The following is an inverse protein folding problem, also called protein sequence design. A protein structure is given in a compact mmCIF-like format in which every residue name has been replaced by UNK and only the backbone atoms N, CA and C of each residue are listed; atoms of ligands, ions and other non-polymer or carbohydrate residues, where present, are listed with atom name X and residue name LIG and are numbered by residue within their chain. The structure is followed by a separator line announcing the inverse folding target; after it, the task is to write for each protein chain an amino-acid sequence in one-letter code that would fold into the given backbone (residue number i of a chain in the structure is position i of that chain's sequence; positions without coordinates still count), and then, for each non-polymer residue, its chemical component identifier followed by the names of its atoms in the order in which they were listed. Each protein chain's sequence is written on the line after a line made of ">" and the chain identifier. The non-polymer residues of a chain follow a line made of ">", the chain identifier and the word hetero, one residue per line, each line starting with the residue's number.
data_IF_292289646027
#
_entry.id   IF_292289646027
#
_cell.length_a   1.000
_cell.length_b   1.000
_cell.length_c   1.000
_cell.angle_alpha   90.00
_cell.angle_beta   90.00
_cell.angle_gamma   90.00
#
_symmetry.space_group_name_H-M   'P 1'
#
loop_
_entity.id
_entity.type
_entity.pdbx_description
1 polymer ?
#
# COMPACT_ATOMS: atom_id res chain seq x y z
N UNK A 1 -10.62 -10.17 11.10
CA UNK A 1 -10.64 -8.51 11.16
C UNK A 1 -10.82 -8.81 12.61
N UNK A 2 -10.13 -7.64 13.31
CA UNK A 2 -10.22 -7.73 14.53
C UNK A 2 -9.92 -5.93 15.17
N UNK A 3 -11.18 -5.08 15.52
CA UNK A 3 -11.21 -3.93 16.12
C UNK A 3 -12.14 -3.24 16.87
N UNK A 4 -13.01 -2.75 17.63
CA UNK A 4 -13.67 -1.97 17.73
C UNK A 4 -14.36 -0.43 17.63
N UNK A 5 -13.17 -0.06 16.51
CA UNK A 5 -13.12 1.30 15.81
C UNK A 5 -13.34 1.06 14.25
N UNK A 6 -14.11 1.61 13.70
CA UNK A 6 -13.92 1.80 12.08
C UNK A 6 -12.44 1.35 11.22
N UNK A 7 -12.66 0.62 10.48
CA UNK A 7 -11.68 0.10 9.70
C UNK A 7 -11.88 0.65 8.49
N UNK A 8 -10.63 0.96 7.73
CA UNK A 8 -10.76 1.83 6.20
C UNK A 8 -9.52 1.32 5.70
N UNK A 9 -9.03 1.55 4.64
CA UNK A 9 -7.75 1.30 3.90
C UNK A 9 -7.37 2.10 2.73
N UNK A 10 -5.98 2.31 2.84
CA UNK A 10 -5.25 3.63 1.97
C UNK A 10 -5.34 2.41 0.38
N UNK A 11 -6.05 3.45 -0.61
CA UNK A 11 -6.23 2.97 -1.69
C UNK A 11 -5.53 4.27 -3.00
N UNK A 12 -4.23 3.43 -3.53
CA UNK A 12 -3.65 4.13 -4.19
C UNK A 12 -3.38 3.62 -5.43
N UNK A 13 -4.83 2.78 -6.41
CA UNK A 13 -4.53 2.18 -7.37
C UNK A 13 -3.69 1.44 -7.96
N UNK A 14 -2.67 0.87 -7.04
CA UNK A 14 -1.54 0.60 -7.44
C UNK A 14 -2.08 -0.97 -7.08
N UNK A 15 -1.21 -2.05 -7.36
CA UNK A 15 -1.89 -3.57 -7.23
C UNK A 15 -2.29 -3.88 -6.01
N UNK A 16 -0.84 -3.51 -5.03
CA UNK A 16 -1.07 -3.99 -3.49
C UNK A 16 -2.27 -3.38 -2.88
N UNK A 17 -2.42 -2.27 -2.70
CA UNK A 17 -3.43 -1.08 -1.86
C UNK A 17 -4.38 -1.99 -2.94
N UNK A 18 -4.81 -1.88 -3.81
CA UNK A 18 -6.12 -2.62 -4.14
C UNK A 18 -6.47 -3.97 -3.97
N UNK A 19 -5.26 -5.04 -3.92
CA UNK A 19 -6.02 -6.49 -3.13
C UNK A 19 -6.50 -5.84 -2.06
N UNK A 20 -5.10 -5.26 -0.87
CA UNK A 20 -5.99 -5.14 0.25
C UNK A 20 -7.02 -4.45 0.46
N UNK A 21 -8.03 -3.40 -0.37
CA UNK A 21 -8.94 -2.68 -0.34
C UNK A 21 -9.93 -3.63 -0.68
N UNK A 22 -9.52 -4.28 -1.76
CA UNK A 22 -10.58 -5.48 -2.27
C UNK A 22 -10.91 -6.84 -1.17
N UNK A 23 -10.05 -7.45 -0.84
CA UNK A 23 -9.83 -8.37 0.56
C UNK A 23 -10.79 -7.92 1.56
N UNK A 24 -10.26 -6.32 2.04
CA UNK A 24 -11.46 -6.10 3.29
C UNK A 24 -12.27 -5.44 3.15
N UNK A 25 -12.73 -5.07 1.42
CA UNK A 25 -14.41 -5.48 1.18
C UNK A 25 -15.20 -6.35 1.02
N UNK A 26 -14.26 -7.39 0.53
CA UNK A 26 -15.24 -8.69 0.85
C UNK A 26 -15.31 -9.17 1.86
N UNK A 27 -14.24 -9.04 3.04
CA UNK A 27 -14.42 -9.43 4.30
C UNK A 27 -15.16 -8.90 5.08
N UNK A 28 -15.50 -7.36 5.43
CA UNK A 28 -16.33 -6.60 5.89
C UNK A 28 -17.78 -7.29 5.31
N UNK A 29 -18.38 -7.50 3.90
CA UNK A 29 -19.75 -8.16 3.73
C UNK A 29 -19.64 -9.28 4.30
N UNK A 30 -19.20 -10.56 4.20
CA UNK A 30 -19.11 -11.60 5.16
C UNK A 30 -18.99 -11.96 6.57
N UNK A 31 -18.10 -10.68 7.06
CA UNK A 31 -18.59 -10.05 8.72
C UNK A 31 -19.83 -9.41 8.97
N UNK A 32 -20.34 -8.73 7.63
CA UNK A 32 -21.68 -7.82 8.43
C UNK A 32 -21.50 -6.64 9.25
N UNK A 33 -20.13 -6.07 8.74
CA UNK A 33 -20.15 -5.24 9.39
C UNK A 33 -21.24 -3.67 9.43
N UNK A 34 -20.85 -3.19 10.15
CA UNK A 34 -22.86 -2.02 10.28
C UNK A 34 -22.12 -0.88 9.61
N UNK A 35 -21.30 -0.75 8.73
CA UNK A 35 -20.75 0.30 8.42
C UNK A 35 -19.93 -0.17 6.50
N UNK A 36 -20.07 0.66 5.61
CA UNK A 36 -19.01 0.59 5.06
C UNK A 36 -17.83 0.81 4.82
N UNK A 37 -16.55 0.24 4.41
CA UNK A 37 -14.74 0.67 4.40
C UNK A 37 -14.94 2.07 3.44
N UNK A 38 -14.51 2.55 4.25
CA UNK A 38 -13.54 3.69 3.52
C UNK A 38 -12.26 3.44 3.04
N UNK A 39 -12.68 3.94 1.67
CA UNK A 39 -11.04 4.24 0.88
C UNK A 39 -10.62 5.36 1.07
N UNK A 40 -9.33 6.05 0.99
CA UNK A 40 -8.97 6.93 0.83
C UNK A 40 -7.59 6.96 0.03
N UNK A 41 -7.62 7.77 -1.08
CA UNK A 41 -6.55 8.04 -2.20
C UNK A 41 -6.12 9.16 -2.09
N UNK A 42 -4.88 9.85 -2.57
CA UNK A 42 -4.26 11.32 -2.39
C UNK A 42 -3.17 11.30 -3.51
N UNK A 43 -3.20 12.42 -4.21
CA UNK A 43 -2.87 13.14 -5.43
C UNK A 43 -2.90 14.30 -6.08
N UNK A 44 -2.13 14.83 -6.76
CA UNK A 44 -2.28 16.00 -7.94
C UNK A 44 -3.47 15.72 -8.27
N UNK A 45 -4.34 16.79 -8.52
CA UNK A 45 -5.70 16.81 -9.48
C UNK A 45 -5.24 16.17 -10.61
N UNK A 46 -6.63 14.95 -11.25
CA UNK A 46 -5.86 13.90 -12.31
C UNK A 46 -4.52 13.04 -12.52
N UNK A 47 -4.21 13.24 -11.43
CA UNK A 47 -2.88 11.78 -11.65
C UNK A 47 -3.61 10.57 -11.66
N UNK A 48 -2.49 9.82 -11.96
CA UNK A 48 -2.73 8.71 -12.61
C UNK A 48 -3.32 7.36 -11.31
N UNK A 49 -2.72 7.91 -10.28
CA UNK A 49 -3.09 7.17 -9.05
C UNK A 49 -4.78 7.20 -8.73
N UNK A 50 -4.76 8.47 -8.63
CA UNK A 50 -6.31 9.61 -8.81
C UNK A 50 -7.34 8.61 -9.45
N UNK A 51 -7.10 8.47 -10.68
CA UNK A 51 -8.09 7.81 -11.67
C UNK A 51 -8.11 6.34 -11.60
N UNK A 52 -6.38 5.81 -11.01
CA UNK A 52 -6.82 4.45 -10.87
C UNK A 52 -7.55 3.97 -9.51
N UNK A 53 -7.44 4.94 -8.59
CA UNK A 53 -7.90 4.55 -6.87
C UNK A 53 -9.51 4.36 -7.58
N UNK A 54 -10.17 5.90 -7.96
CA UNK A 54 -11.43 5.89 -8.08
C UNK A 54 -11.72 4.28 -9.13
N UNK A 55 -11.64 4.43 -9.91
CA UNK A 55 -11.67 3.00 -10.59
C UNK A 55 -11.93 1.96 -9.85
N UNK A 56 -10.78 1.61 -8.96
CA UNK A 56 -10.76 0.11 -8.52
C UNK A 56 -12.35 0.43 -7.16
N UNK A 57 -11.86 1.63 -6.52
CA UNK A 57 -13.49 1.86 -5.38
C UNK A 57 -14.55 1.86 -6.13
N UNK A 58 -14.71 2.03 -7.64
CA UNK A 58 -16.07 1.63 -8.23
C UNK A 58 -15.82 0.30 -8.41
N UNK A 59 -15.11 -0.55 -8.81
CA UNK A 59 -15.53 -2.11 -8.49
C UNK A 59 -15.75 -2.21 -7.78
N UNK A 60 -15.01 -2.23 -6.00
CA UNK A 60 -15.01 -2.85 -5.07
C UNK A 60 -16.31 -2.74 -4.30
N UNK A 61 -17.13 -1.37 -4.46
CA UNK A 61 -17.79 -0.68 -4.27
C UNK A 61 -17.55 -0.21 -1.99
N UNK A 62 -16.41 0.52 -2.40
CA UNK A 62 -16.27 1.32 -1.13
C UNK A 62 -16.54 2.37 -1.24
N UNK A 63 -16.56 3.20 0.23
CA UNK A 63 -17.02 4.65 0.33
C UNK A 63 -15.30 5.56 0.13
N UNK A 64 -15.36 5.97 -0.99
CA UNK A 64 -14.03 6.77 -1.68
C UNK A 64 -14.26 7.99 -1.28
N UNK A 65 -13.17 8.44 -0.72
CA UNK A 65 -12.60 9.70 -0.61
C UNK A 65 -11.14 9.97 -1.73
N UNK A 66 -11.52 11.01 -1.94
CA UNK A 66 -10.09 11.12 -3.00
C UNK A 66 -9.66 12.64 -2.34
N UNK A 67 -8.32 12.53 -1.74
CA UNK A 67 -7.57 14.12 -1.18
C UNK A 67 -6.99 14.56 -2.34
N UNK A 68 -7.10 15.92 -2.82
CA UNK A 68 -5.98 16.52 -3.76
C UNK A 68 -5.32 17.50 -2.77
N UNK A 69 -4.16 17.57 -3.24
CA UNK A 69 -2.90 18.00 -2.63
C UNK A 69 -2.43 19.00 -3.58
N UNK A 70 -1.87 20.20 -3.34
CA UNK A 70 -1.01 21.03 -4.20
C UNK A 70 0.64 20.90 -3.66
N UNK A 71 0.86 21.83 -4.14
CA UNK A 71 2.78 21.97 -3.98
C UNK A 71 3.10 22.93 -2.79
N UNK A 72 2.20 23.69 -2.74
CA UNK A 72 2.02 24.48 -1.49
C UNK A 72 1.73 24.09 -0.49
N UNK A 73 0.94 23.05 -0.20
CA UNK A 73 0.67 21.92 0.65
C UNK A 73 1.21 21.54 1.18
N UNK A 74 2.44 20.63 0.35
CA UNK A 74 3.81 20.14 0.62
C UNK A 74 4.55 20.65 1.05
N UNK A 75 4.71 22.20 0.71
CA UNK A 75 5.89 23.13 1.54
C UNK A 75 5.54 23.76 3.18
N UNK A 76 4.44 23.27 3.34
CA UNK A 76 3.94 24.34 4.14
C UNK A 76 3.46 22.85 5.49
N UNK A 77 3.83 21.38 5.01
CA UNK A 77 3.58 20.40 5.90
C UNK A 77 5.67 19.95 6.21
N UNK A 78 6.37 20.43 4.97
CA UNK A 78 7.96 20.03 4.88
C UNK A 78 8.32 19.66 6.15
N UNK A 79 8.72 20.63 7.11
CA UNK A 79 9.25 20.70 8.31
C UNK A 79 8.57 19.88 9.20
N UNK A 80 7.51 19.95 9.82
CA UNK A 80 6.53 18.67 10.21
C UNK A 80 7.04 17.24 9.88
N UNK A 81 6.91 16.95 8.72
CA UNK A 81 7.06 15.50 8.23
C UNK A 81 8.69 15.20 8.29
N UNK A 82 9.55 16.22 8.11
CA UNK A 82 10.79 15.80 8.90
C UNK A 82 10.85 15.48 10.26
N UNK A 83 10.14 16.31 11.12
CA UNK A 83 10.12 16.10 12.27
C UNK A 83 9.82 15.22 13.33
N UNK A 84 8.10 14.80 12.31
CA UNK A 84 7.44 13.38 12.61
C UNK A 84 8.50 11.99 11.98
N UNK A 85 9.40 12.41 11.39
CA UNK A 85 10.04 11.19 10.56
C UNK A 85 10.97 10.56 11.59
N UNK A 86 11.63 11.98 11.90
CA UNK A 86 13.28 11.92 12.29
C UNK A 86 14.23 10.98 11.60
N UNK A 87 14.18 11.55 10.49
CA UNK A 87 15.07 10.82 9.81
C UNK A 87 15.45 12.07 8.13
N UNK A 88 16.37 11.37 7.14
CA UNK A 88 16.94 13.07 6.45
C UNK A 88 16.95 12.06 5.01
N UNK A 89 16.48 11.19 5.09
CA UNK A 89 16.34 10.09 3.49
C UNK A 89 15.35 10.40 2.87
N UNK A 90 15.94 11.11 1.71
CA UNK A 90 14.52 11.86 0.66
C UNK A 90 13.65 11.11 -0.09
N UNK A 91 14.13 9.71 -0.19
CA UNK A 91 12.78 8.83 -0.79
C UNK A 91 11.77 8.95 0.18
N UNK A 92 11.90 8.65 1.79
CA UNK A 92 11.29 8.46 3.11
C UNK A 92 10.07 9.68 3.17
N UNK A 93 11.15 10.53 3.03
CA UNK A 93 10.81 12.36 2.83
C UNK A 93 9.51 12.46 2.27
N UNK A 94 10.04 12.49 0.47
CA UNK A 94 8.92 12.87 -0.48
C UNK A 94 7.69 11.75 -0.38
N UNK A 95 7.80 10.38 0.05
CA UNK A 95 7.09 9.62 -0.02
C UNK A 95 6.03 9.93 1.03
N UNK A 96 6.47 10.40 2.50
CA UNK A 96 5.49 11.02 3.94
C UNK A 96 4.85 12.16 3.39
N UNK A 97 4.99 13.33 2.43
CA UNK A 97 4.51 13.70 2.65
C UNK A 97 3.01 13.93 2.10
N UNK A 98 2.82 12.55 1.22
CA UNK A 98 1.06 12.56 0.92
C UNK A 98 0.58 11.51 1.96
N UNK A 99 1.56 10.78 2.70
CA UNK A 99 0.49 9.98 3.57
C UNK A 99 0.24 10.93 4.76
N UNK A 100 1.34 11.72 4.98
CA UNK A 100 0.95 12.71 6.06
C UNK A 100 -0.17 13.79 6.01
N UNK A 101 -0.27 13.98 4.94
CA UNK A 101 -1.80 15.08 4.60
C UNK A 101 -3.27 14.05 4.17
N UNK A 102 -2.84 12.78 4.05
CA UNK A 102 -3.82 12.00 3.95
C UNK A 102 -4.43 11.04 5.38
N UNK A 103 -4.00 10.99 6.23
CA UNK A 103 -3.63 10.83 7.38
C UNK A 103 -4.44 12.29 8.43
N UNK A 104 -3.91 13.56 8.39
CA UNK A 104 -4.49 14.29 8.75
C UNK A 104 -6.01 14.98 8.06
N UNK A 105 -6.29 14.84 6.65
CA UNK A 105 -7.69 14.18 5.80
C UNK A 105 -8.54 13.85 7.22
N UNK A 106 -7.82 11.85 6.91
CA UNK A 106 -9.17 11.46 7.66
C UNK A 106 -8.99 11.13 8.91
N UNK A 107 -8.40 11.79 9.76
CA UNK A 107 -8.63 12.17 11.50
C UNK A 107 -9.62 13.37 11.39
N UNK A 108 -9.52 14.53 10.77
CA UNK A 108 -10.31 15.58 10.55
C UNK A 108 -11.87 15.39 9.88
N UNK A 109 -12.07 14.54 8.71
CA UNK A 109 -12.88 14.53 8.07
C UNK A 109 -14.04 13.07 8.27
N UNK A 110 -13.58 12.09 9.09
CA UNK A 110 -14.29 10.43 9.44
C UNK A 110 -13.65 10.14 10.60
N UNK A 111 -14.67 8.89 10.73
CA UNK A 111 -14.41 8.32 11.69
C UNK A 111 -13.61 6.98 11.62
N UNK A 112 -12.74 7.02 10.65
CA UNK A 112 -11.81 5.55 10.34
C UNK A 112 -10.86 6.08 11.47
N UNK A 113 -10.32 4.64 12.15
CA UNK A 113 -9.20 5.00 13.20
C UNK A 113 -8.01 3.79 12.95
N UNK A 114 -8.56 2.59 12.36
CA UNK A 114 -7.72 1.70 11.90
C UNK A 114 -7.67 1.64 10.16
N UNK A 115 -6.40 2.00 9.71
CA UNK A 115 -6.38 1.64 8.23
C UNK A 115 -5.60 0.32 8.03
N UNK A 116 -5.89 -0.05 6.55
CA UNK A 116 -5.14 -1.30 5.97
C UNK A 116 -4.50 -0.40 5.24
N UNK A 117 -3.48 -1.05 4.72
CA UNK A 117 -2.41 -0.34 3.68
C UNK A 117 -1.59 -1.73 2.94
N UNK A 118 -1.01 -1.13 2.19
CA UNK A 118 -0.20 -2.11 0.90
C UNK A 118 1.24 -1.92 1.51
N UNK A 119 1.96 -1.87 2.48
CA UNK A 119 3.28 -1.96 2.44
C UNK A 119 3.65 -2.94 3.04
N UNK A 120 4.85 -3.21 2.45
CA UNK A 120 5.96 -4.78 2.80
C UNK A 120 5.14 -5.73 1.40
N UNK A 121 4.64 -5.56 0.78
CA UNK A 121 4.29 -5.59 -0.80
C UNK A 121 5.44 -6.07 -1.34
N UNK A 122 6.15 -5.51 -2.02
CA UNK A 122 7.73 -4.93 -2.62
C UNK A 122 8.68 -5.94 -1.97
N UNK A 123 8.50 -5.67 -0.89
CA UNK A 123 9.70 -6.32 0.27
C UNK A 123 9.95 -8.06 -0.33
N UNK A 124 8.24 -7.89 -0.20
CA UNK A 124 8.39 -9.76 -0.03
C UNK A 124 8.56 -10.24 -1.85
N UNK A 125 7.47 -9.68 -1.99
CA UNK A 125 6.92 -10.60 -3.64
C UNK A 125 8.16 -9.45 -4.58
N UNK A 126 9.08 -8.88 -4.70
CA UNK A 126 10.30 -8.57 -5.44
C UNK A 126 9.81 -7.87 -6.42
N UNK A 127 9.03 -6.31 -6.19
CA UNK A 127 8.12 -5.90 -6.42
C UNK A 127 8.90 -4.54 -7.21
N UNK A 128 10.05 -4.19 -6.79
CA UNK A 128 10.63 -3.18 -6.93
C UNK A 128 11.26 -3.42 -8.40
N UNK A 129 11.17 -2.13 -8.91
CA UNK A 129 11.72 -2.35 -10.52
C UNK A 129 12.73 -2.85 -11.16
N UNK A 130 13.82 -2.82 -9.69
CA UNK A 130 15.00 -3.48 -10.20
C UNK A 130 15.81 -4.91 -9.82
N UNK A 131 14.34 -5.68 -9.54
CA UNK A 131 13.96 -6.76 -9.53
C UNK A 131 14.41 -7.60 -10.47
N UNK A 132 13.42 -7.05 -11.56
CA UNK A 132 13.57 -7.67 -13.51
C UNK A 132 15.16 -7.58 -13.70
N UNK A 133 15.76 -6.91 -12.96
CA UNK A 133 17.53 -7.43 -13.20
C UNK A 133 18.75 -8.44 -12.54
N UNK A 134 17.40 -8.54 -11.36
CA UNK A 134 18.49 -9.58 -10.44
C UNK A 134 19.36 -10.86 -11.17
N UNK A 135 20.66 -11.25 -10.70
CA UNK A 135 21.03 -11.94 -11.15
C UNK A 135 20.71 -13.57 -11.47
N UNK A 136 20.82 -13.47 -10.23
CA UNK A 136 19.87 -14.79 -9.93
C UNK A 136 19.03 -14.81 -9.14
N UNK A 137 17.75 -15.89 -8.86
CA UNK A 137 16.72 -15.77 -7.62
C UNK A 137 17.33 -16.09 -6.57
N UNK A 138 18.27 -16.41 -6.25
CA UNK A 138 19.27 -16.45 -4.52
C UNK A 138 19.58 -14.97 -4.33
N UNK A 139 20.38 -13.93 -5.54
CA UNK A 139 20.17 -12.90 -5.16
C UNK A 139 19.10 -12.06 -4.72
N UNK A 140 18.15 -12.01 -5.99
CA UNK A 140 16.82 -11.60 -5.33
C UNK A 140 16.03 -12.01 -4.09
N UNK A 141 16.26 -13.08 -3.83
CA UNK A 141 15.50 -13.69 -2.38
C UNK A 141 16.98 -12.98 -1.40
N UNK A 142 17.89 -13.06 -1.43
CA UNK A 142 18.76 -12.24 -0.37
C UNK A 142 18.47 -11.10 -0.31
N UNK A 143 18.30 -10.08 -1.34
CA UNK A 143 17.83 -8.55 -1.51
C UNK A 143 16.08 -8.47 -0.91
N UNK A 144 15.35 -9.22 -1.20
CA UNK A 144 13.94 -9.47 -0.37
C UNK A 144 14.34 -9.28 1.15
N UNK A 145 15.13 -10.65 1.65
CA UNK A 145 15.84 -10.30 3.33
C UNK A 145 16.18 -9.23 3.68
N UNK A 146 16.85 -8.71 2.89
CA UNK A 146 17.77 -7.62 2.94
C UNK A 146 16.44 -6.69 3.47
N UNK A 147 15.85 -6.12 2.38
CA UNK A 147 14.57 -4.88 2.54
C UNK A 147 13.63 -5.13 3.52
N UNK A 148 13.38 -6.64 3.68
CA UNK A 148 12.62 -6.21 5.51
C UNK A 148 13.76 -6.33 6.02
N UNK A 149 14.59 -6.88 6.60
CA UNK A 149 15.17 -6.58 7.60
C UNK A 149 15.61 -4.72 7.70
N UNK A 150 15.44 -4.46 6.83
CA UNK A 150 15.69 -2.59 6.76
C UNK A 150 14.07 -1.57 6.83
N UNK A 151 13.51 -2.60 6.81
CA UNK A 151 11.98 -1.66 6.91
C UNK A 151 11.99 -1.08 7.86
N UNK A 152 11.91 -1.23 8.36
CA UNK A 152 11.72 -0.90 10.07
C UNK A 152 12.37 1.06 10.35
N UNK A 153 13.62 1.22 8.99
CA UNK A 153 14.39 2.81 8.68
C UNK A 153 13.24 3.08 7.57
N UNK A 154 12.95 2.57 6.42
CA UNK A 154 12.43 3.45 5.53
C UNK A 154 10.54 3.27 5.54
N UNK A 155 10.19 2.24 4.32
CA UNK A 155 8.53 1.97 4.50
C UNK A 155 7.55 1.50 5.60
N UNK A 156 8.44 1.19 6.54
CA UNK A 156 8.12 0.97 7.96
C UNK A 156 7.98 1.98 9.01
N UNK A 157 8.72 3.21 8.36
CA UNK A 157 8.96 4.30 9.13
C UNK A 157 8.33 5.22 8.94
N UNK A 158 8.20 5.79 7.80
CA UNK A 158 7.23 6.65 6.95
C UNK A 158 5.75 5.63 7.25
N UNK A 159 5.21 4.68 7.33
CA UNK A 159 3.96 4.08 7.34
C UNK A 159 3.46 4.85 8.70
N UNK A 160 4.12 3.97 9.73
CA UNK A 160 4.13 4.22 11.01
C UNK A 160 3.92 5.27 11.62
N UNK A 161 4.95 6.54 11.81
CA UNK A 161 4.84 7.88 12.00
C UNK A 161 4.02 8.87 11.33
N UNK A 162 3.94 8.59 10.16
CA UNK A 162 2.52 9.76 9.54
C UNK A 162 1.39 9.35 9.70
N UNK A 163 1.18 8.09 10.08
CA UNK A 163 -0.78 7.61 10.38
C UNK A 163 -0.52 7.96 12.01
N UNK A 164 0.48 7.35 12.68
CA UNK A 164 0.66 7.96 13.95
C UNK A 164 0.25 9.36 14.59
N UNK A 165 0.94 10.49 13.87
CA UNK A 165 1.19 11.67 13.83
C UNK A 165 -0.39 12.42 14.61
N UNK A 166 -1.39 11.54 13.32
CA UNK A 166 -3.12 11.89 13.52
C UNK A 166 -3.78 10.90 13.71
N UNK A 167 -2.94 10.22 15.55
CA UNK A 167 -3.73 9.14 15.77
C UNK A 167 -4.39 8.02 15.10
N UNK A 168 -3.93 7.80 14.15
CA UNK A 168 -4.60 6.47 13.83
C UNK A 168 -3.71 4.91 13.71
N UNK A 169 -4.39 3.74 13.71
CA UNK A 169 -3.88 3.24 13.72
C UNK A 169 -3.08 2.07 12.33
N UNK A 170 -1.77 2.14 11.82
CA UNK A 170 -1.84 1.35 10.35
C UNK A 170 -1.41 0.08 11.04
N UNK A 171 -2.31 -0.79 10.04
CA UNK A 171 -1.99 -2.58 9.67
C UNK A 171 -1.93 -2.64 8.27
N UNK A 172 -0.50 -3.65 8.52
CA UNK A 172 0.33 -4.23 7.17
C UNK A 172 -0.09 -5.60 6.63
N UNK A 173 -1.09 -5.81 6.00
CA UNK A 173 -1.40 -7.30 6.37
C UNK A 173 -0.43 -8.29 5.13
N UNK A 174 0.39 -7.49 4.48
CA UNK A 174 1.48 -7.92 3.57
C UNK A 174 2.91 -8.62 4.70
N UNK A 175 3.34 -8.10 5.62
CA UNK A 175 3.86 -8.27 6.57
C UNK A 175 3.53 -8.96 8.10
N UNK A 176 2.43 -9.46 7.10
CA UNK A 176 1.63 -10.84 8.55
C UNK A 176 2.57 -11.76 8.51
N UNK A 177 3.16 -12.31 10.05
CA UNK A 177 4.28 -13.54 9.96
C UNK A 177 4.22 -15.00 9.34
N UNK A 178 2.96 -15.36 9.55
CA UNK A 178 2.77 -16.50 8.57
C UNK A 178 2.19 -15.98 6.98
N UNK A 179 1.97 -15.09 6.50
CA UNK A 179 2.03 -14.65 5.04
C UNK A 179 3.39 -14.97 4.52
N UNK A 180 4.59 -13.86 5.25
CA UNK A 180 5.59 -13.18 4.76
C UNK A 180 6.71 -14.98 4.91
N UNK A 181 6.29 -15.56 6.31
CA UNK A 181 6.56 -16.73 6.36
C UNK A 181 6.80 -18.13 4.60
N UNK A 182 5.36 -18.11 5.28
CA UNK A 182 4.95 -19.31 4.02
C UNK A 182 5.71 -18.69 2.23
N UNK A 183 5.24 -17.30 2.31
CA UNK A 183 5.84 -16.35 0.55
C UNK A 183 7.53 -16.86 0.52
N UNK A 184 8.30 -16.72 1.81
CA UNK A 184 9.70 -16.77 1.31
C UNK A 184 10.00 -17.73 1.72
N UNK A 185 9.19 -18.97 1.84
CA UNK A 185 9.31 -20.39 1.96
C UNK A 185 9.14 -20.89 0.51
N UNK A 186 8.54 -20.35 -0.49
CA UNK A 186 7.87 -20.90 -2.13
C UNK A 186 9.49 -20.68 -2.47
N UNK A 187 10.09 -21.83 -3.76
CA UNK A 187 10.78 -21.79 -4.50
C UNK A 187 11.36 -20.05 -4.43
N UNK A 188 12.66 -20.25 -5.24
CA UNK A 188 12.91 -19.19 -5.39
C UNK A 188 12.67 -18.15 -7.31
N UNK A 189 12.70 -19.58 -7.40
CA UNK A 189 12.34 -19.31 -9.01
C UNK A 189 10.99 -18.85 -9.63
N UNK A 190 9.99 -19.56 -8.23
CA UNK A 190 8.46 -18.99 -8.34
C UNK A 190 8.27 -17.57 -8.44
N UNK A 191 9.16 -17.23 -7.37
CA UNK A 191 9.03 -15.77 -6.74
C UNK A 191 9.20 -14.44 -7.91
N UNK A 192 10.49 -14.91 -8.91
CA UNK A 192 11.15 -13.79 -9.80
C UNK A 192 9.88 -13.15 -10.56
N UNK A 193 10.60 -12.26 -11.21
CA UNK A 193 9.24 -11.49 -12.63
C UNK A 193 9.24 -12.43 -13.52
N UNK A 194 8.01 -12.26 -14.41
CA UNK A 194 7.49 -13.05 -15.19
C UNK A 194 7.46 -12.33 -16.30
N UNK A 195 7.94 -12.53 -17.48
CA UNK A 195 7.89 -11.74 -18.83
C UNK A 195 7.76 -10.13 -18.50
N UNK A 196 8.67 -9.79 -17.73
CA UNK A 196 9.00 -8.09 -17.29
C UNK A 196 8.17 -7.88 -16.10
N UNK A 197 6.98 -8.91 -15.80
CA UNK A 197 5.81 -8.17 -14.68
C UNK A 197 6.32 -8.73 -13.55
N UNK A 198 6.59 -7.73 -13.00
CA UNK A 198 6.72 -7.90 -10.96
C UNK A 198 5.29 -8.66 -10.66
N UNK A 199 6.43 -9.19 -9.29
CA UNK A 199 5.09 -9.69 -8.42
C UNK A 199 3.82 -10.96 -9.05
N UNK A 200 4.65 -11.49 -10.33
CA UNK A 200 3.78 -11.89 -11.13
C UNK A 200 2.59 -13.23 -10.75
N UNK A 201 3.75 -14.02 -9.78
CA UNK A 201 3.29 -15.11 -8.68
C UNK A 201 2.11 -14.49 -8.10
N UNK A 202 1.94 -12.97 -6.84
CA UNK A 202 0.85 -12.80 -6.28
C UNK A 202 -0.29 -12.20 -7.57
N UNK A 203 0.36 -11.61 -8.68
CA UNK A 203 -0.95 -11.71 -9.93
C UNK A 203 -1.70 -12.37 -10.08
N UNK A 204 -1.02 -13.50 -10.60
CA UNK A 204 -1.58 -15.06 -10.72
C UNK A 204 -2.46 -15.59 -9.80
N UNK A 205 -2.10 -15.18 -8.64
CA UNK A 205 -2.60 -15.70 -7.31
C UNK A 205 -3.90 -15.05 -7.12
N UNK A 206 -4.40 -14.39 -7.81
CA UNK A 206 -5.94 -13.66 -7.88
C UNK A 206 -5.92 -13.08 -9.23
N UNK A 207 -6.01 -13.81 -10.22
CA UNK A 207 -6.26 -14.08 -11.73
C UNK A 207 -7.50 -14.94 -11.73
N UNK A 208 -8.43 -14.40 -12.42
CA UNK A 208 -9.81 -14.86 -12.76
C UNK A 208 -10.69 -15.19 -11.23
N UNK A 209 -10.49 -14.66 -10.05
CA UNK A 209 -11.25 -14.90 -9.30
C UNK A 209 -12.20 -13.49 -9.26
N UNK A 210 -12.32 -12.56 -10.26
CA UNK A 210 -12.61 -10.79 -10.39
C UNK A 210 -12.52 -9.89 -8.72
N UNK A 211 -11.87 -10.26 -8.21
CA UNK A 211 -11.70 -9.31 -7.09
C UNK A 211 -11.09 -7.75 -7.53
N UNK A 212 -10.44 -8.02 -9.01
CA UNK A 212 -10.02 -6.89 -9.09
C UNK A 212 -10.58 -6.22 -10.81
N UNK A 213 -10.27 -5.43 -11.44
CA UNK A 213 -10.47 -5.56 -12.70
C UNK A 213 -8.84 -5.71 -13.49
N UNK A 214 -9.13 -6.50 -14.76
CA UNK A 214 -7.83 -7.29 -15.11
C UNK A 214 -7.05 -5.83 -15.23
N UNK A 215 -7.29 -4.86 -15.91
CA UNK A 215 -6.07 -3.79 -16.20
C UNK A 215 -5.09 -3.23 -14.94
N UNK A 216 -6.08 -3.20 -13.84
CA UNK A 216 -5.46 -3.18 -12.87
C UNK A 216 -4.75 -4.53 -12.23
N UNK A 217 -5.19 -5.24 -11.97
CA UNK A 217 -4.29 -6.79 -11.59
C UNK A 217 -3.04 -6.87 -12.38
N UNK A 218 -3.27 -6.16 -13.91
CA UNK A 218 -1.66 -6.72 -14.35
C UNK A 218 -0.99 -5.51 -14.80
N UNK A 219 -1.56 -4.36 -14.06
CA UNK A 219 -1.07 -2.52 -14.62
C UNK A 219 0.64 -2.79 -13.78
N UNK A 220 1.49 -2.39 -15.05
CA UNK A 220 2.86 -2.52 -14.45
C UNK A 220 2.85 -1.30 -13.56
N UNK A 221 4.07 -1.48 -12.65
CA UNK A 221 4.87 -0.30 -11.72
C UNK A 221 5.16 0.61 -12.36
N UNK A 222 4.78 1.90 -12.28
CA UNK A 222 5.73 3.02 -12.66
C UNK A 222 6.64 3.46 -12.25
N UNK A 223 7.39 4.20 -12.47
CA UNK A 223 8.45 4.43 -11.97
C UNK A 223 8.90 6.01 -11.45
N UNK A 224 8.39 6.30 -10.11
CA UNK A 224 8.19 7.46 -9.94
C UNK A 224 9.83 8.41 -9.30
#
# INVERSE_FOLDING_TARGET
>A
MMSNRRIGCLLSGGLDSSLIAAILVKLSKEMCLPYPIQTFSIGMEDSPDILAARQVAKHIGSEHHEVIFTADDVLNILNKVIYTLETADITTIRASCGMYLVAEYINKNTDTVVLCSGEGADEVAQGYIYFRDAPTPDDAHNESLRLLGDIYMYDGLRADRTTAAHGLELRVPFLDIRFTQYFLSLPKTMRQPQNKVEKYLLRSAFDGFGLLPNDVLWRHKEAF
#
